data_IF_481836900965
#
_entry.id   IF_481836900965
#
_cell.length_a   1.000
_cell.length_b   1.000
_cell.length_c   1.000
_cell.angle_alpha   90.00
_cell.angle_beta   90.00
_cell.angle_gamma   90.00
#
_symmetry.space_group_name_H-M   'P 1'
#
loop_
_entity.id
_entity.type
_entity.pdbx_description
1 polymer ?
#
# COMPACT_ATOMS: atom_id res chain seq x y z
N UNK A 1 4.39 -0.20 -10.37
CA UNK A 1 4.13 1.32 -10.63
C UNK A 1 3.79 1.52 -9.00
N UNK A 2 4.70 2.61 -8.50
CA UNK A 2 3.83 3.04 -7.00
C UNK A 2 2.65 3.07 -6.58
N UNK A 3 1.54 2.95 -5.86
CA UNK A 3 0.50 3.64 -5.47
C UNK A 3 0.76 4.75 -4.76
N UNK A 4 -0.15 5.73 -4.93
CA UNK A 4 -0.22 7.01 -3.94
C UNK A 4 -1.65 6.59 -3.61
N UNK A 5 -1.90 7.15 -2.32
CA UNK A 5 -2.91 6.18 -1.33
C UNK A 5 -3.93 7.33 -0.97
N UNK A 6 -3.64 8.78 -1.69
CA UNK A 6 -4.57 9.93 -1.91
C UNK A 6 -5.09 10.41 -3.68
N UNK A 7 -4.67 9.27 -4.37
CA UNK A 7 -4.79 9.09 -6.20
C UNK A 7 -5.37 7.87 -6.61
N UNK A 8 -5.48 7.15 -5.61
CA UNK A 8 -5.95 5.85 -5.88
C UNK A 8 -7.12 5.37 -7.09
N UNK A 9 -6.81 4.57 -8.33
CA UNK A 9 -7.91 4.55 -9.23
C UNK A 9 -8.94 3.84 -8.61
N UNK A 10 -9.97 3.61 -9.08
CA UNK A 10 -11.58 3.55 -8.81
C UNK A 10 -11.62 2.11 -8.29
N UNK A 11 -11.18 0.96 -9.48
CA UNK A 11 -10.91 -0.47 -9.09
C UNK A 11 -10.08 -0.72 -7.88
N UNK A 12 -9.26 0.68 -7.42
CA UNK A 12 -8.51 -0.41 -6.14
C UNK A 12 -9.05 -0.54 -5.31
N UNK A 13 -8.38 -1.54 -4.02
CA UNK A 13 -9.34 -1.96 -3.12
C UNK A 13 -8.13 -2.31 -1.93
N UNK A 14 -7.69 -1.33 -1.26
CA UNK A 14 -6.70 -1.69 -0.56
C UNK A 14 -7.14 -2.15 0.82
N UNK A 15 -6.37 -3.08 1.61
CA UNK A 15 -6.74 -3.65 2.32
C UNK A 15 -5.45 -4.43 2.93
N UNK A 16 -5.51 -4.53 4.71
CA UNK A 16 -5.02 -5.39 5.54
C UNK A 16 -4.73 -6.46 5.71
N UNK A 17 -3.75 -7.22 5.66
CA UNK A 17 -4.24 -9.20 5.42
C UNK A 17 -3.21 -9.16 6.62
N UNK A 18 -3.78 -9.80 7.74
CA UNK A 18 -2.95 -10.71 8.58
C UNK A 18 -2.87 -12.00 8.35
N UNK A 19 -1.84 -13.06 8.71
CA UNK A 19 -1.30 -13.73 8.26
C UNK A 19 -1.05 -14.91 9.57
N UNK A 20 -0.95 -15.69 9.35
CA UNK A 20 -0.93 -16.62 10.93
C UNK A 20 0.28 -16.68 11.33
N UNK A 21 1.19 -16.16 11.14
CA UNK A 21 2.71 -16.22 11.75
C UNK A 21 2.72 -14.47 12.42
N UNK A 22 1.15 -14.05 12.15
CA UNK A 22 1.15 -12.63 12.93
C UNK A 22 1.97 -11.83 12.50
N UNK A 23 2.37 -11.39 11.08
CA UNK A 23 2.38 -10.68 9.74
C UNK A 23 1.39 -10.02 9.41
N UNK A 24 1.12 -8.95 9.06
CA UNK A 24 0.25 -8.22 8.75
C UNK A 24 0.84 -7.71 7.31
N UNK A 25 0.21 -7.62 5.96
CA UNK A 25 0.49 -7.09 4.40
C UNK A 25 -0.49 -6.04 4.52
N UNK A 26 -0.26 -4.34 4.40
CA UNK A 26 -0.95 -3.49 3.78
C UNK A 26 -0.84 -3.49 2.55
N UNK A 27 -1.99 -3.72 1.37
CA UNK A 27 -1.67 -3.74 0.14
C UNK A 27 -2.82 -2.86 -0.55
N UNK A 28 -2.21 -2.32 -1.46
CA UNK A 28 -2.53 -1.08 -2.25
C UNK A 28 -4.26 -1.75 -2.84
N UNK A 29 -4.03 -3.02 -3.86
CA UNK A 29 -5.30 -3.72 -4.04
C UNK A 29 -4.89 -5.49 -3.90
N UNK A 30 -6.14 -5.85 -3.95
CA UNK A 30 -6.33 -7.51 -4.02
C UNK A 30 -7.41 -7.84 -4.73
N UNK A 31 -6.78 -9.65 -5.10
CA UNK A 31 -7.43 -10.39 -5.63
C UNK A 31 -7.74 -11.78 -5.89
N UNK A 32 -8.46 -12.31 -5.21
CA UNK A 32 -9.26 -13.52 -4.90
C UNK A 32 -9.09 -14.59 -6.15
N UNK A 33 -7.83 -15.03 -6.22
CA UNK A 33 -7.74 -16.20 -7.48
C UNK A 33 -8.79 -17.51 -7.09
N UNK A 34 -9.43 -17.76 -8.25
CA UNK A 34 -10.89 -19.44 -8.63
C UNK A 34 -9.56 -20.07 -7.88
N UNK A 35 -8.52 -20.06 -7.41
CA UNK A 35 -7.62 -21.68 -6.72
C UNK A 35 -8.00 -20.92 -5.24
N UNK A 36 -8.50 -19.69 -4.62
CA UNK A 36 -8.32 -19.61 -3.15
C UNK A 36 -6.83 -18.67 -2.98
N UNK A 37 -5.90 -18.99 -3.87
CA UNK A 37 -4.94 -17.70 -3.52
C UNK A 37 -5.39 -16.26 -3.40
N UNK A 38 -4.78 -15.31 -2.61
CA UNK A 38 -5.16 -13.88 -2.67
C UNK A 38 -3.45 -13.56 -3.13
N UNK A 39 -4.01 -13.05 -4.52
CA UNK A 39 -3.14 -11.96 -5.23
C UNK A 39 -3.54 -10.56 -4.71
N UNK A 40 -2.08 -9.81 -3.96
CA UNK A 40 -2.05 -8.35 -3.58
C UNK A 40 -0.58 -7.73 -4.10
N UNK A 41 -1.43 -6.55 -4.63
CA UNK A 41 -0.05 -5.60 -5.12
C UNK A 41 -0.21 -4.56 -3.61
N UNK A 42 0.86 -4.43 -3.50
CA UNK A 42 1.56 -3.51 -2.46
C UNK A 42 1.79 -1.81 -2.44
N UNK A 43 1.80 -1.23 -2.11
CA UNK A 43 2.40 0.10 -2.73
C UNK A 43 3.08 0.82 -2.79
N UNK A 44 4.60 -0.06 -3.28
CA UNK A 44 5.26 0.45 -3.66
C UNK A 44 5.51 -0.31 -5.61
N UNK A 45 4.30 -1.20 -5.43
CA UNK A 45 3.88 -2.12 -6.76
C UNK A 45 5.05 -3.57 -6.79
N UNK A 46 5.47 -3.57 -5.85
CA UNK A 46 5.58 -5.53 -5.73
C UNK A 46 4.43 -5.60 -5.41
N UNK A 47 4.39 -7.24 -6.27
CA UNK A 47 3.35 -8.24 -6.25
C UNK A 47 3.66 -9.77 -5.65
N UNK A 48 2.38 -10.06 -4.71
CA UNK A 48 2.99 -11.06 -3.69
C UNK A 48 1.58 -11.98 -4.39
N UNK A 49 1.74 -13.47 -3.91
CA UNK A 49 0.62 -14.54 -3.91
C UNK A 49 0.32 -15.08 -2.45
N UNK A 50 -0.57 -14.68 -1.74
CA UNK A 50 -0.52 -15.42 -0.37
C UNK A 50 -1.60 -16.49 -0.66
N UNK A 51 -1.04 -17.86 -0.33
CA UNK A 51 -1.62 -18.83 0.02
C UNK A 51 -2.93 -18.94 1.06
N UNK A 52 -4.14 -19.31 0.97
CA UNK A 52 -5.25 -19.13 1.91
C UNK A 52 -5.00 -19.70 3.07
N UNK A 53 -4.31 -20.92 3.62
CA UNK A 53 -3.95 -21.80 4.55
C UNK A 53 -3.31 -20.42 5.47
N UNK A 54 -2.47 -19.44 5.01
CA UNK A 54 -1.30 -18.52 5.51
C UNK A 54 -2.50 -17.44 6.21
N UNK A 55 -3.37 -17.07 5.60
CA UNK A 55 -4.34 -15.79 6.15
C UNK A 55 -5.24 -16.32 6.86
N UNK A 56 -4.95 -15.35 8.02
CA UNK A 56 -6.12 -15.32 9.19
C UNK A 56 -6.99 -14.36 8.97
N UNK A 57 -7.42 -13.48 8.35
CA UNK A 57 -7.83 -11.98 8.13
C UNK A 57 -7.40 -10.98 7.42
N UNK A 58 -8.70 -10.50 6.28
CA UNK A 58 -8.58 -9.71 5.37
C UNK A 58 -9.44 -8.90 5.52
N UNK A 59 -9.02 -7.24 6.06
CA UNK A 59 -9.49 -6.34 6.28
C UNK A 59 -10.09 -4.89 5.28
N UNK A 60 -10.74 -5.10 4.67
CA UNK A 60 -11.09 -3.80 3.77
C UNK A 60 -10.68 -2.61 4.48
N UNK A 61 -9.78 -1.84 3.51
CA UNK A 61 -9.41 -0.34 3.96
C UNK A 61 -10.61 0.32 2.98
N UNK A 62 -11.47 1.76 4.65
CA UNK A 62 -11.92 2.53 3.38
C UNK A 62 -11.75 3.46 2.83
N UNK A 63 -12.53 4.18 1.92
CA UNK A 63 -11.90 4.84 1.22
C UNK A 63 -12.80 5.79 0.78
N UNK A 64 -12.47 7.20 0.76
CA UNK A 64 -13.85 8.11 0.61
C UNK A 64 -13.62 8.27 -1.41
N UNK A 65 -14.27 8.08 -1.98
CA UNK A 65 -14.41 8.85 -3.32
C UNK A 65 -14.46 10.37 -3.74
N UNK A 66 -13.39 10.62 -4.55
CA UNK A 66 -13.52 11.70 -5.27
C UNK A 66 -14.34 11.97 -6.56
N UNK A 67 -14.49 13.31 -7.00
CA UNK A 67 -15.01 13.74 -8.49
C UNK A 67 -14.15 15.32 -9.05
N UNK A 68 -13.46 15.40 -9.34
CA UNK A 68 -13.66 16.68 -10.42
C UNK A 68 -13.36 16.84 -11.79
N UNK A 69 -13.71 17.48 -12.20
CA UNK A 69 -13.44 17.83 -13.44
C UNK A 69 -13.38 16.64 -14.81
N UNK A 70 -14.53 15.63 -14.39
CA UNK A 70 -14.91 14.55 -14.95
C UNK A 70 -13.29 13.17 -14.67
N UNK A 71 -13.06 13.57 -13.80
CA UNK A 71 -11.97 12.32 -13.26
C UNK A 71 -12.10 11.94 -11.86
N UNK A 72 -12.87 11.12 -11.69
CA UNK A 72 -12.77 10.26 -10.39
C UNK A 72 -11.62 9.62 -9.90
N UNK A 73 -11.21 9.73 -8.76
CA UNK A 73 -10.74 8.61 -7.80
C UNK A 73 -10.77 8.26 -6.30
N UNK A 74 -10.12 7.74 -5.74
CA UNK A 74 -9.88 6.92 -4.33
C UNK A 74 -9.03 7.48 -3.92
N UNK A 75 -9.13 8.20 -2.16
CA UNK A 75 -8.39 8.18 -1.52
C UNK A 75 -8.29 7.26 0.18
N UNK A 76 -7.33 6.68 0.29
CA UNK A 76 -7.59 5.86 1.91
C UNK A 76 -8.00 7.24 2.76
N UNK A 77 -9.30 6.92 3.73
CA UNK A 77 -9.95 7.58 4.17
C UNK A 77 -9.13 7.56 5.25
N UNK A 78 -8.45 6.72 6.44
CA UNK A 78 -7.84 6.74 7.55
C UNK A 78 -6.26 7.70 7.54
N UNK A 79 -6.11 8.56 8.13
CA UNK A 79 -4.56 9.53 8.43
C UNK A 79 -3.38 8.64 8.05
N UNK A 80 -3.44 7.50 9.35
CA UNK A 80 -2.77 7.06 9.67
C UNK A 80 -2.39 5.75 8.75
N UNK A 81 -3.29 5.38 7.85
CA UNK A 81 -3.17 4.01 6.55
C UNK A 81 -2.67 4.91 6.05
N UNK A 82 -2.94 6.21 5.65
CA UNK A 82 -2.19 6.88 4.15
C UNK A 82 -0.86 7.17 4.66
N UNK A 83 -0.27 7.50 5.41
CA UNK A 83 0.90 7.86 5.88
C UNK A 83 2.09 6.31 6.07
N UNK A 84 1.16 5.68 6.22
CA UNK A 84 2.03 4.16 6.26
C UNK A 84 2.17 3.33 5.04
N UNK A 85 1.17 3.67 3.91
CA UNK A 85 1.30 3.49 2.50
C UNK A 85 2.57 4.12 2.28
N UNK A 86 2.24 5.75 2.57
CA UNK A 86 3.37 6.65 2.00
C UNK A 86 4.56 6.18 2.00
N UNK A 87 5.08 5.72 2.81
CA UNK A 87 6.17 4.76 3.33
C UNK A 87 6.47 3.71 2.87
N UNK A 88 5.55 2.67 2.76
CA UNK A 88 5.54 1.79 2.18
C UNK A 88 5.83 2.07 0.70
N UNK A 89 5.09 3.10 -0.41
CA UNK A 89 5.50 3.14 -1.37
C UNK A 89 6.64 3.78 -1.32
N UNK A 90 7.44 4.18 -0.60
CA UNK A 90 8.54 5.05 -0.70
C UNK A 90 8.81 6.25 -1.28
N UNK A 91 7.50 6.82 -0.90
CA UNK A 91 7.10 8.05 -1.69
C UNK A 91 7.69 9.16 -0.48
N UNK A 92 8.38 9.17 0.81
CA UNK A 92 8.88 9.72 1.69
C UNK A 92 10.53 10.15 1.67
N UNK A 93 10.46 8.92 1.18
CA UNK A 93 12.08 8.52 0.70
C UNK A 93 13.17 9.48 -0.45
N UNK A 94 12.24 10.34 -0.76
CA UNK A 94 12.21 11.70 -1.09
C UNK A 94 13.12 12.59 -0.12
N UNK A 95 13.06 12.37 1.11
CA UNK A 95 13.61 13.04 1.97
C UNK A 95 14.33 12.75 2.70
N UNK A 96 14.49 11.85 2.86
CA UNK A 96 15.71 10.74 3.67
C UNK A 96 16.75 11.09 2.79
N UNK A 97 17.36 10.95 1.45
CA UNK A 97 18.18 11.12 1.20
C UNK A 97 19.08 12.30 1.08
N UNK A 98 18.58 13.38 1.75
CA UNK A 98 19.31 14.75 1.66
C UNK A 98 19.73 15.15 2.85
N UNK A 99 19.82 14.11 4.09
CA UNK A 99 20.68 14.07 5.61
C UNK A 99 21.31 13.37 5.46
N UNK A 100 22.11 12.27 4.70
CA UNK A 100 23.25 11.26 4.46
C UNK A 100 24.92 11.85 3.69
N UNK A 101 24.64 12.78 3.20
CA UNK A 101 25.80 13.50 2.46
C UNK A 101 26.70 14.56 2.98
N UNK A 102 26.51 14.47 4.10
CA UNK A 102 27.27 15.86 4.69
C UNK A 102 28.28 15.07 6.28
N UNK A 103 29.55 15.06 6.37
CA UNK A 103 30.30 14.71 6.99
C UNK A 103 30.68 13.34 6.98
N UNK A 104 31.97 13.12 6.74
CA UNK A 104 33.93 14.32 6.63
C UNK A 104 34.91 13.35 5.92
N UNK A 105 35.13 15.11 5.63
CA UNK A 105 36.58 14.81 5.08
C UNK A 105 37.30 15.63 5.95
N UNK A 106 38.26 15.14 6.70
CA UNK A 106 40.13 14.96 6.06
C UNK A 106 40.69 14.10 7.10
N UNK A 107 41.51 13.36 6.86
CA UNK A 107 42.68 13.07 7.47
C UNK A 107 43.99 13.45 7.64
#
# INVERSE_FOLDING_TARGET
MRKDPERLPRDAKPVVVSLETGEETFAATHETLESGWLWVELWDGTRRKLPPQRIMRVDTVETTAHRKDGTCWHEVSDPELVEQAKQAAGLDDRQRRAVADGGERDG
#
